data_IF_258395184276
#
_entry.id   IF_258395184276
#
_cell.length_a   1.000
_cell.length_b   1.000
_cell.length_c   1.000
_cell.angle_alpha   90.00
_cell.angle_beta   90.00
_cell.angle_gamma   90.00
#
_symmetry.space_group_name_H-M   'P 1'
#
loop_
_entity.id
_entity.type
_entity.pdbx_description
1 polymer ?
#
# COMPACT_ATOMS: atom_id res chain seq x y z
N UNK A 1 14.51 -1.40 17.62
CA UNK A 1 16.31 -0.57 17.61
C UNK A 1 16.65 -0.69 19.51
N UNK A 2 17.81 -1.16 19.90
CA UNK A 2 18.46 -0.37 20.76
C UNK A 2 18.60 1.04 20.16
N UNK A 3 18.65 2.56 20.22
CA UNK A 3 18.10 3.43 19.74
C UNK A 3 19.44 4.07 19.50
N UNK A 4 19.94 3.71 18.33
CA UNK A 4 21.28 4.21 17.98
C UNK A 4 21.17 5.43 18.60
N UNK A 5 22.34 5.57 19.43
CA UNK A 5 22.03 7.05 20.45
C UNK A 5 22.85 7.90 19.33
N UNK A 6 22.19 9.30 19.72
CA UNK A 6 22.27 10.57 19.11
C UNK A 6 23.47 10.58 19.01
N UNK A 7 23.99 10.62 20.10
CA UNK A 7 25.50 11.13 20.54
C UNK A 7 26.78 9.87 19.70
N UNK A 8 26.19 8.72 19.27
CA UNK A 8 26.62 7.85 18.50
C UNK A 8 26.83 8.22 16.56
N UNK A 9 25.56 8.69 16.39
CA UNK A 9 25.38 9.11 15.72
C UNK A 9 26.13 10.53 15.02
N UNK A 10 25.93 11.48 16.18
CA UNK A 10 26.75 12.50 15.61
C UNK A 10 28.76 12.26 15.81
N UNK A 11 28.70 11.15 16.08
CA UNK A 11 30.63 11.14 15.87
C UNK A 11 30.70 10.19 14.80
N UNK A 12 29.30 9.32 14.60
CA UNK A 12 29.39 8.69 13.03
C UNK A 12 29.94 9.60 11.82
N UNK A 13 28.90 10.92 12.10
CA UNK A 13 28.52 11.98 10.77
C UNK A 13 28.19 11.21 9.65
N UNK A 14 27.22 9.87 9.58
CA UNK A 14 26.79 9.20 8.38
C UNK A 14 27.72 8.48 7.25
N UNK A 15 28.93 8.35 7.63
CA UNK A 15 29.91 7.97 6.62
C UNK A 15 31.14 7.28 7.50
N UNK A 16 31.32 7.14 9.10
CA UNK A 16 32.18 6.22 9.75
C UNK A 16 31.52 4.94 9.61
N UNK A 17 30.33 4.86 9.73
CA UNK A 17 29.73 3.57 9.93
C UNK A 17 29.71 2.60 10.87
N UNK A 18 29.99 3.84 12.50
CA UNK A 18 29.72 2.93 13.75
C UNK A 18 28.35 2.20 14.26
N UNK A 19 27.69 2.30 13.62
CA UNK A 19 26.52 1.47 14.26
C UNK A 19 26.58 0.28 13.25
N UNK A 20 27.38 -0.13 12.90
CA UNK A 20 27.76 -1.45 12.12
C UNK A 20 26.17 -1.66 10.88
N UNK A 21 25.89 -0.85 10.76
CA UNK A 21 25.31 -0.64 9.54
C UNK A 21 26.08 -0.67 7.87
N UNK A 22 25.78 -1.40 6.75
CA UNK A 22 26.49 -1.19 5.72
C UNK A 22 26.33 0.30 4.92
N UNK A 23 25.13 0.89 5.03
CA UNK A 23 25.08 2.50 5.09
C UNK A 23 24.51 3.30 6.08
N UNK A 24 24.54 4.41 5.93
CA UNK A 24 23.72 5.28 7.10
C UNK A 24 22.33 5.84 6.39
N UNK A 25 21.20 5.08 7.10
CA UNK A 25 19.69 5.88 6.87
C UNK A 25 19.27 7.12 6.75
N UNK A 26 20.25 7.58 7.61
CA UNK A 26 19.53 9.68 7.69
C UNK A 26 20.20 9.75 6.56
N UNK A 27 21.74 9.53 6.04
CA UNK A 27 22.18 10.18 4.81
C UNK A 27 21.25 9.56 3.60
N UNK A 28 21.25 8.48 3.45
CA UNK A 28 20.22 8.11 2.35
C UNK A 28 19.07 8.67 2.08
N UNK A 29 18.41 9.21 3.57
CA UNK A 29 17.26 9.94 3.16
C UNK A 29 17.08 11.20 3.03
N UNK A 30 18.58 12.23 3.37
CA UNK A 30 18.79 13.34 3.13
C UNK A 30 18.88 13.37 2.28
N UNK A 31 19.83 12.66 0.76
CA UNK A 31 20.12 12.42 -0.67
C UNK A 31 18.98 12.08 -0.94
N UNK A 32 17.78 11.67 -0.73
CA UNK A 32 17.25 10.90 -1.41
C UNK A 32 15.75 12.64 -1.80
N UNK A 33 15.75 13.20 -0.12
CA UNK A 33 14.78 14.46 -0.10
C UNK A 33 15.75 15.20 -0.86
N UNK A 34 17.06 15.62 -0.92
CA UNK A 34 17.71 16.26 -2.00
C UNK A 34 18.08 16.69 -3.19
N UNK A 35 17.46 15.46 -3.83
CA UNK A 35 17.69 14.97 -5.10
C UNK A 35 16.06 15.08 -5.53
N UNK A 36 15.62 14.93 -4.85
CA UNK A 36 14.07 14.88 -5.03
C UNK A 36 13.74 16.51 -5.50
N UNK A 37 14.12 17.22 -4.36
CA UNK A 37 14.09 18.69 -4.38
C UNK A 37 14.82 19.27 -5.52
N UNK A 38 15.42 18.98 -6.02
CA UNK A 38 16.57 19.58 -6.77
C UNK A 38 16.13 19.02 -8.62
N UNK A 39 15.16 17.70 -8.88
CA UNK A 39 14.64 17.35 -9.87
C UNK A 39 13.32 17.91 -9.90
N UNK A 40 12.92 18.82 -8.99
CA UNK A 40 11.52 18.95 -9.12
C UNK A 40 11.69 20.69 -9.71
N UNK A 41 11.99 20.95 -10.54
CA UNK A 41 11.79 22.09 -11.37
C UNK A 41 10.38 22.88 -10.80
N UNK A 42 10.32 22.90 -9.53
CA UNK A 42 9.39 24.31 -9.06
C UNK A 42 9.73 25.50 -9.55
N UNK A 43 9.76 26.09 -10.15
CA UNK A 43 9.35 27.64 -10.38
C UNK A 43 9.20 28.18 -9.29
N UNK A 44 9.23 28.16 -8.13
CA UNK A 44 9.66 29.31 -6.66
C UNK A 44 8.14 29.90 -6.41
N UNK A 45 7.54 30.55 -8.25
CA UNK A 45 6.45 31.17 -8.40
C UNK A 45 5.17 30.37 -8.98
N UNK A 46 5.41 29.43 -8.96
CA UNK A 46 4.55 28.38 -9.91
C UNK A 46 3.86 27.53 -9.14
N UNK A 47 4.32 26.69 -8.40
CA UNK A 47 4.29 25.56 -7.19
C UNK A 47 3.55 24.39 -8.02
N UNK A 48 3.78 24.49 -9.25
CA UNK A 48 3.51 23.61 -10.53
C UNK A 48 3.90 22.40 -9.98
N UNK A 49 3.58 21.14 -10.52
CA UNK A 49 4.25 19.33 -10.06
C UNK A 49 3.81 19.09 -11.27
N UNK A 50 4.60 18.20 -12.58
CA UNK A 50 3.63 17.58 -13.17
C UNK A 50 4.80 15.86 -13.20
N UNK A 51 3.67 15.11 -13.91
CA UNK A 51 4.27 13.67 -13.48
C UNK A 51 3.20 12.62 -13.80
N UNK A 52 3.37 11.78 -13.90
CA UNK A 52 2.38 10.64 -14.42
C UNK A 52 2.06 9.72 -13.24
N UNK A 53 0.75 9.61 -12.60
CA UNK A 53 0.38 8.83 -11.71
C UNK A 53 -1.00 7.62 -12.38
N UNK A 54 -1.13 7.03 -10.85
CA UNK A 54 -0.44 6.39 -10.26
C UNK A 54 0.76 6.61 -10.35
N UNK A 55 1.85 7.08 -9.84
CA UNK A 55 2.90 5.28 -8.76
C UNK A 55 1.91 5.54 -7.28
N UNK A 56 1.13 6.41 -7.14
CA UNK A 56 0.45 6.07 -5.46
C UNK A 56 -0.95 7.33 -5.11
N UNK A 57 -1.69 6.09 -4.78
CA UNK A 57 -2.87 7.15 -4.28
C UNK A 57 -3.15 6.36 -2.96
N UNK A 58 -3.57 7.50 -2.21
CA UNK A 58 -4.26 7.25 -0.63
C UNK A 58 -5.43 7.87 -0.38
N UNK A 59 -6.29 7.09 0.36
CA UNK A 59 -7.18 7.89 0.98
C UNK A 59 -6.85 7.33 2.96
N UNK A 60 -6.82 9.07 3.34
CA UNK A 60 -6.57 8.87 5.05
C UNK A 60 -7.62 8.93 5.64
N UNK A 61 -6.93 7.97 6.66
CA UNK A 61 -8.15 7.95 7.87
C UNK A 61 -8.63 8.90 9.00
N UNK A 62 -7.44 9.82 9.43
CA UNK A 62 -7.42 10.79 10.03
C UNK A 62 -8.39 11.87 9.75
N UNK A 63 -9.52 11.62 10.74
CA UNK A 63 -10.44 13.32 10.50
C UNK A 63 -11.67 12.35 10.07
N UNK A 64 -11.70 11.38 9.58
CA UNK A 64 -13.31 10.49 8.63
C UNK A 64 -14.43 11.14 9.63
N UNK A 65 -15.54 11.92 8.94
CA UNK A 65 -16.01 11.36 7.55
C UNK A 65 -14.81 12.36 6.55
N UNK A 66 -14.07 13.11 7.09
CA UNK A 66 -13.34 14.62 6.13
C UNK A 66 -11.94 13.83 6.16
N UNK A 67 -11.78 13.46 4.73
CA UNK A 67 -10.83 12.59 4.49
C UNK A 67 -9.38 13.46 3.74
N UNK A 68 -8.13 13.25 3.97
CA UNK A 68 -7.42 13.69 3.27
C UNK A 68 -6.97 12.62 2.09
N UNK A 69 -7.39 13.19 0.77
CA UNK A 69 -6.39 12.18 -0.37
C UNK A 69 -4.96 12.99 -0.20
N UNK A 70 -4.05 11.68 -0.46
CA UNK A 70 -3.00 11.85 -0.84
C UNK A 70 -2.64 11.29 -2.00
N UNK A 71 -1.84 12.42 -3.06
CA UNK A 71 -1.48 11.58 -4.55
C UNK A 71 -0.16 12.17 -5.01
N UNK A 72 0.42 11.15 -5.31
CA UNK A 72 2.01 11.12 -5.12
C UNK A 72 2.07 11.47 -6.66
N UNK A 73 3.25 12.57 -6.81
CA UNK A 73 3.81 12.60 -8.44
C UNK A 73 5.02 12.18 -8.35
N UNK A 74 5.92 11.91 -9.26
CA UNK A 74 7.10 11.24 -9.31
C UNK A 74 7.30 12.89 -10.24
N UNK A 75 8.44 13.68 -9.91
CA UNK A 75 8.26 15.35 -10.62
C UNK A 75 9.45 15.08 -11.88
N UNK A 76 8.65 15.37 -13.10
CA UNK A 76 8.75 15.22 -14.56
C UNK A 76 9.16 14.23 -14.89
N UNK A 77 8.88 12.78 -14.27
CA UNK A 77 8.73 11.70 -14.96
C UNK A 77 7.23 10.90 -15.47
N UNK A 78 7.24 10.62 -16.66
CA UNK A 78 6.31 10.58 -17.59
C UNK A 78 6.27 8.95 -18.20
N UNK A 79 4.93 8.46 -18.36
CA UNK A 79 4.88 7.22 -18.74
C UNK A 79 5.23 5.91 -18.05
N UNK A 80 5.71 4.86 -18.64
CA UNK A 80 5.93 3.80 -17.47
C UNK A 80 7.23 3.63 -17.19
N UNK A 81 7.85 4.93 -17.10
CA UNK A 81 8.71 4.77 -16.17
C UNK A 81 8.60 5.31 -14.99
N UNK A 82 7.01 6.28 -14.51
CA UNK A 82 6.53 6.71 -13.38
C UNK A 82 6.28 5.37 -12.45
N UNK A 83 5.55 3.96 -12.94
CA UNK A 83 5.38 3.03 -12.32
C UNK A 83 6.44 2.23 -11.37
N UNK A 84 7.71 2.41 -11.69
CA UNK A 84 8.81 2.34 -10.76
C UNK A 84 9.06 2.53 -9.44
N UNK A 85 8.07 3.74 -9.39
CA UNK A 85 8.06 4.65 -7.75
C UNK A 85 7.37 3.95 -6.88
N UNK A 86 5.95 3.11 -7.34
CA UNK A 86 5.56 2.18 -6.47
C UNK A 86 4.87 1.29 -7.47
N UNK A 87 5.34 0.03 -7.27
CA UNK A 87 5.54 -1.24 -8.20
C UNK A 87 5.34 -2.46 -7.13
N UNK A 88 5.14 -2.69 -5.81
CA UNK A 88 5.15 -3.53 -4.50
C UNK A 88 4.93 -5.33 -5.00
N UNK A 89 4.62 -5.58 -6.20
CA UNK A 89 4.76 -6.88 -7.10
C UNK A 89 5.78 -7.35 -7.47
N UNK A 90 6.53 -5.96 -8.33
CA UNK A 90 7.61 -6.11 -8.86
C UNK A 90 8.96 -5.78 -8.18
N UNK A 91 8.68 -5.06 -6.62
CA UNK A 91 9.96 -5.36 -5.72
C UNK A 91 10.56 -6.23 -4.97
N UNK A 92 9.26 -7.26 -4.59
CA UNK A 92 9.43 -8.65 -4.10
C UNK A 92 10.48 -9.30 -4.79
N UNK A 93 11.62 -9.61 -3.35
CA UNK A 93 12.36 -10.56 -3.69
C UNK A 93 13.38 -10.00 -4.54
N UNK A 94 13.79 -8.50 -5.45
CA UNK A 94 14.62 -8.14 -5.88
C UNK A 94 15.32 -6.51 -5.71
N UNK A 95 14.33 -5.62 -4.93
CA UNK A 95 14.59 -4.24 -4.60
C UNK A 95 14.71 -4.08 -3.36
N UNK A 96 15.99 -3.24 -2.91
CA UNK A 96 16.38 -3.40 -1.48
C UNK A 96 15.58 -2.14 -0.68
N UNK A 97 15.30 -2.70 0.58
CA UNK A 97 14.46 -1.13 1.74
C UNK A 97 14.37 -0.01 1.36
N UNK A 98 16.41 -0.03 1.53
CA UNK A 98 17.26 1.38 0.77
C UNK A 98 16.51 2.00 -0.53
N UNK A 99 16.41 1.48 -1.91
CA UNK A 99 16.34 1.78 -3.15
C UNK A 99 14.80 1.83 -2.55
N UNK A 100 13.61 1.65 -1.89
CA UNK A 100 12.38 1.73 -1.98
C UNK A 100 11.95 2.88 -1.25
N UNK A 101 12.72 2.90 -0.02
CA UNK A 101 12.72 4.13 0.95
C UNK A 101 12.81 5.41 -0.43
N UNK A 102 14.00 5.50 -1.35
CA UNK A 102 15.14 6.13 -1.87
C UNK A 102 13.73 6.80 -3.02
N UNK A 103 12.96 5.33 -3.77
CA UNK A 103 11.73 5.48 -4.35
C UNK A 103 10.39 6.29 -4.36
N UNK A 104 10.30 6.51 -3.10
CA UNK A 104 9.12 6.74 -2.43
C UNK A 104 9.27 8.25 -1.63
N UNK A 105 10.60 8.23 -1.38
CA UNK A 105 10.93 9.91 -0.83
C UNK A 105 11.09 10.45 -2.08
N UNK A 106 11.13 10.47 -3.14
CA UNK A 106 11.17 10.90 -4.33
C UNK A 106 10.02 11.59 -5.16
N UNK A 107 8.94 10.86 -3.99
CA UNK A 107 7.57 11.58 -4.82
C UNK A 107 7.00 12.67 -4.22
N UNK A 108 6.18 13.70 -4.78
CA UNK A 108 5.78 14.59 -4.36
C UNK A 108 4.28 14.29 -4.01
N UNK A 109 3.71 14.79 -2.59
CA UNK A 109 2.90 14.62 -2.08
C UNK A 109 1.45 15.41 -2.16
N UNK A 110 0.57 15.95 -3.36
CA UNK A 110 -0.35 16.36 -3.37
C UNK A 110 -1.09 16.63 -1.93
N UNK A 111 -1.77 17.18 -1.51
CA UNK A 111 -2.67 16.93 -0.71
C UNK A 111 -4.15 17.71 -0.39
N UNK A 112 -5.46 16.56 -0.95
CA UNK A 112 -6.72 17.25 -1.23
C UNK A 112 -7.74 17.00 -0.16
N UNK A 113 -8.66 17.45 1.00
CA UNK A 113 -9.65 17.48 1.24
C UNK A 113 -10.82 17.05 0.97
N UNK A 114 -11.34 16.38 1.27
CA UNK A 114 -12.71 15.88 0.91
C UNK A 114 -13.93 15.34 2.01
N UNK A 115 -14.99 14.80 1.77
CA UNK A 115 -15.44 14.48 2.46
C UNK A 115 -15.72 12.95 2.17
N UNK A 116 -16.06 11.88 2.94
CA UNK A 116 -16.59 10.60 2.43
C UNK A 116 -17.30 10.19 1.67
N UNK A 117 -18.50 11.16 1.41
CA UNK A 117 -19.55 10.82 0.93
C UNK A 117 -19.56 11.19 -0.39
N UNK A 118 -18.52 12.04 -0.76
CA UNK A 118 -18.03 13.04 -1.83
C UNK A 118 -17.85 11.95 -3.30
N UNK A 119 -17.86 10.71 -3.16
CA UNK A 119 -17.51 9.80 -4.00
C UNK A 119 -17.24 9.84 -5.37
N UNK A 120 -18.49 10.17 -5.29
CA UNK A 120 -19.23 10.97 -6.94
C UNK A 120 -18.79 11.58 -7.24
N UNK A 121 -18.59 13.19 -6.48
CA UNK A 121 -17.94 14.71 -6.77
C UNK A 121 -16.58 13.96 -7.59
N UNK A 122 -15.74 13.33 -6.79
CA UNK A 122 -14.12 13.04 -7.23
C UNK A 122 -14.55 11.89 -8.44
N UNK A 123 -15.46 10.95 -8.46
CA UNK A 123 -15.40 10.87 -9.92
C UNK A 123 -15.29 11.64 -11.40
N UNK A 124 -15.87 12.82 -10.96
CA UNK A 124 -16.11 13.65 -12.24
C UNK A 124 -14.71 14.88 -12.14
N UNK A 125 -13.81 14.24 -11.19
CA UNK A 125 -11.91 14.84 -11.63
C UNK A 125 -11.35 13.73 -12.23
N UNK A 126 -12.24 13.09 -12.66
CA UNK A 126 -10.98 11.36 -13.01
C UNK A 126 -9.86 10.87 -11.99
N UNK A 127 -9.91 11.71 -11.28
CA UNK A 127 -9.01 10.85 -10.05
C UNK A 127 -9.04 9.99 -9.77
N UNK A 128 -10.32 9.15 -9.57
CA UNK A 128 -9.87 7.76 -9.25
C UNK A 128 -9.69 6.74 -10.21
N UNK A 129 -10.02 7.53 -11.52
CA UNK A 129 -9.94 6.37 -12.93
C UNK A 129 -8.10 6.37 -12.93
N UNK A 130 -7.17 7.38 -12.76
CA UNK A 130 -6.14 7.31 -12.52
C UNK A 130 -5.25 6.05 -11.80
N UNK A 131 -6.11 6.07 -10.82
CA UNK A 131 -5.81 4.99 -9.81
C UNK A 131 -5.95 3.72 -9.85
N UNK A 132 -6.85 3.58 -10.59
CA UNK A 132 -7.10 2.40 -11.28
C UNK A 132 -6.52 1.98 -12.76
N UNK A 133 -6.03 2.93 -13.26
CA UNK A 133 -5.46 2.52 -14.09
C UNK A 133 -4.50 1.37 -14.77
N UNK A 134 -4.19 0.71 -15.96
CA UNK A 134 -3.30 0.19 -16.35
C UNK A 134 -2.04 0.42 -16.86
N UNK A 135 -1.89 1.78 -17.27
CA UNK A 135 -0.94 2.69 -17.23
C UNK A 135 -0.80 3.66 -16.39
N UNK A 136 0.63 4.51 -16.13
CA UNK A 136 0.38 5.79 -15.64
C UNK A 136 0.37 6.97 -16.13
N UNK A 137 -0.51 7.53 -15.43
CA UNK A 137 -1.11 8.57 -16.56
C UNK A 137 -0.98 10.17 -15.88
N UNK A 138 -0.68 10.67 -16.97
CA UNK A 138 -0.15 12.17 -16.66
C UNK A 138 -1.10 12.99 -16.07
N UNK A 139 -0.43 13.93 -14.91
CA UNK A 139 -1.40 14.68 -14.08
C UNK A 139 -0.41 15.49 -13.79
N UNK A 140 -1.15 16.95 -13.12
CA UNK A 140 -0.23 17.91 -12.40
C UNK A 140 -1.14 18.44 -11.36
N UNK A 141 -0.02 18.72 -10.29
CA UNK A 141 -0.43 19.39 -8.89
C UNK A 141 -0.27 20.55 -9.01
N UNK A 142 -1.19 21.52 -8.59
CA UNK A 142 -0.61 22.91 -7.93
C UNK A 142 -0.80 23.10 -6.87
N UNK A 143 0.21 23.17 -5.66
CA UNK A 143 0.61 23.50 -4.63
C UNK A 143 0.30 25.03 -3.74
N UNK A 144 -0.22 24.80 -2.64
CA UNK A 144 -0.50 25.91 -2.04
C UNK A 144 0.97 26.46 -1.63
N UNK A 145 1.57 25.26 -0.64
CA UNK A 145 3.04 25.22 0.19
C UNK A 145 3.45 23.75 -0.35
N UNK A 146 5.45 24.18 -0.41
CA UNK A 146 5.69 22.90 -0.69
C UNK A 146 6.15 22.75 0.84
N UNK A 147 5.72 21.56 1.45
CA UNK A 147 6.90 21.24 3.05
C UNK A 147 7.85 19.94 2.67
N UNK A 148 9.20 20.34 2.97
CA UNK A 148 10.17 19.92 2.61
C UNK A 148 10.26 18.57 3.96
N UNK A 149 9.60 18.38 4.21
CA UNK A 149 9.58 17.19 5.54
C UNK A 149 9.42 15.77 5.07
N UNK A 150 9.97 15.03 5.24
CA UNK A 150 10.42 13.38 5.26
C UNK A 150 9.39 13.57 6.60
N UNK A 151 8.06 12.58 6.59
CA UNK A 151 7.50 11.73 7.21
C UNK A 151 7.76 10.26 7.12
N UNK A 152 8.81 9.56 8.82
CA UNK A 152 9.02 8.16 8.34
C UNK A 152 8.58 7.87 10.04
N UNK A 153 7.36 7.72 10.08
CA UNK A 153 6.57 7.61 11.28
C UNK A 153 7.01 5.51 11.88
N UNK A 154 7.41 4.53 10.90
CA UNK A 154 7.22 3.75 10.57
C UNK A 154 6.00 2.63 9.99
N UNK A 155 4.64 3.70 10.78
CA UNK A 155 3.62 3.48 10.59
C UNK A 155 3.31 3.50 9.18
N UNK A 156 3.43 4.47 8.90
CA UNK A 156 2.98 4.59 7.33
C UNK A 156 4.37 4.57 5.86
N UNK A 157 4.28 4.62 5.33
CA UNK A 157 4.82 4.03 3.82
C UNK A 157 5.93 5.52 4.14
N UNK A 158 7.47 5.55 3.69
CA UNK A 158 8.26 6.48 3.70
C UNK A 158 7.27 7.68 2.45
N UNK A 159 7.41 8.82 2.73
CA UNK A 159 6.90 10.02 2.26
C UNK A 159 7.57 10.53 2.08
N UNK A 160 7.91 11.09 0.59
CA UNK A 160 8.52 12.47 0.07
C UNK A 160 7.75 13.75 0.76
N UNK A 161 8.44 14.65 -0.04
CA UNK A 161 8.06 16.01 0.65
C UNK A 161 6.68 15.95 -0.51
N UNK A 162 5.80 17.40 0.22
CA UNK A 162 4.64 17.43 -0.08
C UNK A 162 3.34 18.64 0.58
N UNK A 163 2.64 18.98 0.22
CA UNK A 163 2.03 19.64 1.19
C UNK A 163 0.26 19.67 0.21
N UNK A 164 -0.74 20.51 1.14
CA UNK A 164 -2.23 21.30 0.66
C UNK A 164 -1.80 21.19 -0.80
N UNK A 165 -2.58 20.79 -1.78
CA UNK A 165 -2.66 21.07 -3.06
C UNK A 165 -4.22 22.31 -3.40
N UNK A 166 -3.56 23.32 -4.37
CA UNK A 166 -5.38 23.96 -4.22
C UNK A 166 -6.08 23.33 -5.62
N UNK A 167 -5.45 22.45 -6.86
CA UNK A 167 -6.03 21.77 -7.52
C UNK A 167 -4.99 20.56 -7.87
N UNK A 168 -5.64 19.72 -8.66
CA UNK A 168 -4.91 18.64 -9.14
C UNK A 168 -5.48 18.16 -10.60
N UNK A 169 -4.75 18.41 -11.76
CA UNK A 169 -5.25 17.91 -12.88
C UNK A 169 -4.56 16.59 -13.41
N UNK A 170 -6.21 16.00 -14.05
CA UNK A 170 -5.44 14.86 -14.65
C UNK A 170 -5.43 15.08 -16.50
N UNK A 171 -4.30 15.14 -17.47
CA UNK A 171 -3.79 15.54 -18.49
C UNK A 171 -3.84 14.28 -19.59
N UNK A 172 -3.81 13.48 -19.49
CA UNK A 172 -4.04 12.43 -20.18
C UNK A 172 -5.07 11.24 -20.39
N UNK A 173 -5.70 10.62 -20.61
CA UNK A 173 -6.52 9.51 -20.57
C UNK A 173 -6.49 8.57 -19.93
N UNK A 174 -7.02 7.78 -18.89
CA UNK A 174 -7.05 7.34 -18.04
C UNK A 174 -7.30 5.91 -18.63
N UNK A 175 -6.57 4.63 -18.85
CA UNK A 175 -7.17 3.06 -19.54
C UNK A 175 -7.41 2.28 -18.54
N UNK A 176 -8.75 1.96 -18.37
CA UNK A 176 -9.24 1.34 -17.65
C UNK A 176 -9.52 -0.54 -18.07
N UNK A 177 -9.14 -1.59 -16.85
CA UNK A 177 -9.88 -3.00 -17.61
C UNK A 177 -11.47 -3.24 -17.68
N UNK A 178 -11.45 -3.85 -18.70
CA UNK A 178 -12.82 -3.31 -18.89
C UNK A 178 -14.30 -4.03 -18.08
N UNK A 179 -13.53 -5.35 -17.47
CA UNK A 179 -14.54 -5.60 -16.26
C UNK A 179 -14.64 -5.20 -15.15
N UNK A 180 -13.55 -4.23 -14.84
CA UNK A 180 -13.45 -2.90 -13.60
C UNK A 180 -14.46 -1.85 -14.09
N UNK A 181 -14.33 -1.25 -15.45
CA UNK A 181 -15.27 -0.43 -15.71
C UNK A 181 -16.62 -0.75 -15.99
N UNK A 182 -17.15 -1.44 -16.44
CA UNK A 182 -18.36 -2.64 -16.58
C UNK A 182 -18.86 -2.19 -14.61
N UNK A 183 -17.80 -2.82 -14.13
CA UNK A 183 -18.48 -3.01 -12.40
C UNK A 183 -18.60 -1.64 -11.88
N UNK A 184 -17.76 -0.53 -12.00
CA UNK A 184 -17.91 0.77 -11.81
C UNK A 184 -20.05 1.33 -11.84
N UNK A 185 -20.51 0.79 -13.21
CA UNK A 185 -21.51 1.18 -13.70
C UNK A 185 -22.60 -0.12 -12.97
N UNK A 186 -22.28 -0.89 -12.66
CA UNK A 186 -23.13 -2.19 -12.09
C UNK A 186 -23.14 -1.90 -10.61
N UNK A 187 -24.90 -1.96 -10.16
CA UNK A 187 -25.41 -1.37 -8.65
C UNK A 187 -25.38 -2.78 -7.96
N UNK A 188 -23.88 -3.57 -7.64
CA UNK A 188 -24.15 -4.96 -7.28
C UNK A 188 -23.65 -4.20 -5.68
N UNK A 189 -23.41 -5.55 -4.96
CA UNK A 189 -22.70 -5.55 -3.54
C UNK A 189 -21.51 -5.08 -3.28
N UNK A 190 -20.24 -4.43 -3.11
CA UNK A 190 -19.07 -3.82 -2.75
C UNK A 190 -18.47 -5.88 -3.15
N UNK A 191 -18.61 -6.56 -2.06
CA UNK A 191 -18.62 -7.83 -2.15
C UNK A 191 -18.30 -8.38 -2.94
N UNK A 192 -19.13 -8.60 -3.88
CA UNK A 192 -20.02 -9.07 -5.19
C UNK A 192 -18.55 -8.89 -6.35
N UNK A 193 -18.69 -7.62 -6.15
CA UNK A 193 -17.52 -6.94 -7.37
C UNK A 193 -16.00 -7.06 -7.12
N UNK A 194 -16.12 -7.12 -5.73
CA UNK A 194 -14.51 -7.68 -5.43
C UNK A 194 -13.99 -9.03 -6.04
N UNK A 195 -14.91 -9.59 -5.60
CA UNK A 195 -15.00 -11.44 -5.86
C UNK A 195 -15.02 -12.03 -7.26
N UNK A 196 -15.71 -10.75 -8.18
CA UNK A 196 -15.69 -11.35 -9.61
C UNK A 196 -14.66 -10.06 -10.30
N UNK A 197 -13.69 -9.37 -10.09
CA UNK A 197 -12.63 -9.10 -10.17
C UNK A 197 -11.36 -9.70 -10.05
N UNK A 198 -11.27 -10.29 -8.76
CA UNK A 198 -10.31 -11.05 -8.30
C UNK A 198 -10.01 -12.44 -9.21
N UNK A 199 -11.63 -13.36 -9.78
CA UNK A 199 -11.77 -14.38 -10.32
C UNK A 199 -10.97 -13.89 -11.76
N UNK A 200 -11.31 -12.76 -12.42
CA UNK A 200 -11.12 -11.75 -13.40
C UNK A 200 -9.42 -12.20 -13.68
N UNK A 201 -8.51 -12.35 -12.81
CA UNK A 201 -6.89 -11.62 -12.23
C UNK A 201 -6.81 -10.71 -12.58
N UNK A 202 -7.86 -9.31 -12.31
CA UNK A 202 -7.42 -8.07 -12.02
C UNK A 202 -6.61 -7.43 -10.61
N UNK A 203 -5.65 -7.10 -10.73
CA UNK A 203 -4.29 -6.66 -10.02
C UNK A 203 -5.51 -6.17 -9.10
N UNK A 204 -4.28 -6.76 -8.19
CA UNK A 204 -5.17 -6.96 -6.37
C UNK A 204 -4.46 -5.27 -6.07
N UNK A 205 -4.07 -5.07 -5.82
CA UNK A 205 -3.52 -3.72 -5.69
C UNK A 205 -4.84 -2.21 -6.36
N UNK A 206 -5.14 -2.78 -7.78
CA UNK A 206 -6.34 -1.74 -8.51
C UNK A 206 -7.49 -2.01 -7.94
N UNK A 207 -8.01 -3.60 -7.13
CA UNK A 207 -9.29 -3.78 -6.75
C UNK A 207 -9.37 -3.05 -5.50
N UNK A 208 -8.42 -3.01 -4.37
CA UNK A 208 -8.19 -2.10 -3.45
C UNK A 208 -8.23 -0.78 -3.58
N UNK A 209 -7.47 0.28 -4.60
CA UNK A 209 -7.72 1.30 -4.99
C UNK A 209 -9.12 1.41 -5.06
N UNK A 210 -10.19 0.35 -6.47
CA UNK A 210 -11.35 0.69 -6.12
C UNK A 210 -12.43 1.00 -5.34
N UNK A 211 -11.88 0.28 -4.47
CA UNK A 211 -13.11 0.34 -3.03
C UNK A 211 -12.74 1.42 -2.38
N UNK A 212 -11.15 1.83 -2.01
CA UNK A 212 -10.95 3.33 -1.38
C UNK A 212 -11.09 4.27 -2.26
N UNK A 213 -11.25 4.70 -3.76
CA UNK A 213 -11.98 5.86 -4.17
C UNK A 213 -13.18 5.51 -4.12
N UNK A 214 -13.74 4.65 -3.79
CA UNK A 214 -15.52 4.45 -3.29
C UNK A 214 -16.51 4.04 -5.03
N UNK A 215 -15.71 3.48 -5.77
CA UNK A 215 -16.16 3.16 -7.04
C UNK A 215 -16.75 1.79 -7.38
N UNK A 216 -16.69 1.00 -6.00
CA UNK A 216 -17.25 -0.43 -6.13
C UNK A 216 -18.25 -0.51 -5.07
N UNK A 217 -19.92 -0.90 -5.26
CA UNK A 217 -21.00 -1.01 -4.67
C UNK A 217 -21.99 -0.70 -4.84
N UNK A 218 -22.80 -0.80 -4.22
CA UNK A 218 -24.07 -0.10 -4.64
C UNK A 218 -24.08 1.47 -4.61
N UNK A 219 -24.60 2.14 -5.53
CA UNK A 219 -24.42 3.70 -6.18
C UNK A 219 -25.02 4.32 -4.87
N UNK A 220 -25.56 4.30 -4.36
CA UNK A 220 -26.25 5.30 -2.67
C UNK A 220 -25.38 4.73 -1.60
N UNK A 221 -24.66 3.64 -1.87
CA UNK A 221 -23.98 3.63 -0.37
C UNK A 221 -22.17 3.68 -0.65
N UNK A 222 -21.94 4.27 -1.83
CA UNK A 222 -20.67 4.65 -2.21
C UNK A 222 -19.49 5.81 -1.57
N UNK A 223 -18.50 5.30 -0.58
CA UNK A 223 -18.12 6.48 0.20
C UNK A 223 -16.46 5.92 0.04
N UNK A 224 -15.89 6.84 0.14
CA UNK A 224 -13.99 7.21 -0.10
C UNK A 224 -13.77 5.97 0.92
N UNK A 225 -13.31 4.91 0.90
CA UNK A 225 -12.91 4.64 2.62
C UNK A 225 -11.25 4.87 2.60
N UNK A 226 -11.33 4.63 4.05
CA UNK A 226 -9.44 4.66 4.24
C UNK A 226 -8.82 3.18 3.54
N UNK A 227 -7.53 3.64 2.90
CA UNK A 227 -7.52 2.95 2.33
C UNK A 227 -6.44 1.37 2.89
N UNK A 228 -6.13 1.91 3.97
CA UNK A 228 -5.72 0.76 5.13
C UNK A 228 -7.08 0.18 5.58
N UNK A 229 -8.11 0.17 5.80
CA UNK A 229 -9.51 -0.21 5.96
C UNK A 229 -9.90 -0.71 4.83
N UNK A 230 -9.53 -0.43 3.68
CA UNK A 230 -9.85 -1.16 2.13
C UNK A 230 -9.12 -1.80 2.06
N UNK A 231 -7.69 -1.98 2.19
CA UNK A 231 -6.77 -3.20 1.94
C UNK A 231 -7.39 -4.26 2.59
N UNK A 232 -8.03 -4.24 4.66
CA UNK A 232 -8.38 -5.22 5.03
C UNK A 232 -9.27 -5.63 4.80
N UNK A 233 -10.29 -4.80 4.66
CA UNK A 233 -12.11 -4.99 3.86
C UNK A 233 -11.75 -6.31 2.44
N UNK A 234 -10.79 -6.31 1.42
CA UNK A 234 -10.90 -6.40 0.27
C UNK A 234 -10.30 -8.41 0.47
N UNK A 235 -9.59 -8.21 1.95
CA UNK A 235 -8.51 -9.16 2.08
C UNK A 235 -9.76 -10.14 2.50
N UNK A 236 -10.68 -9.28 3.65
CA UNK A 236 -11.54 -10.19 4.30
C UNK A 236 -12.83 -10.83 3.55
N UNK A 237 -12.91 -10.09 2.30
CA UNK A 237 -14.41 -10.37 1.66
C UNK A 237 -13.75 -11.63 0.39
N UNK A 238 -12.04 -11.17 0.44
CA UNK A 238 -11.46 -12.73 -1.25
C UNK A 238 -11.70 -13.58 -0.05
N UNK A 239 -11.15 -13.36 1.01
CA UNK A 239 -10.56 -14.39 1.84
C UNK A 239 -11.69 -15.48 2.52
N UNK A 240 -12.76 -14.22 2.62
CA UNK A 240 -14.36 -15.61 3.22
C UNK A 240 -14.39 -16.62 1.85
N UNK A 241 -14.85 -15.91 0.92
CA UNK A 241 -15.05 -16.98 -0.39
C UNK A 241 -14.42 -17.69 -0.85
N UNK A 242 -12.54 -17.65 -0.55
CA UNK A 242 -12.23 -18.45 -0.60
C UNK A 242 -12.02 -20.20 0.72
N UNK A 243 -12.20 -19.27 1.63
CA UNK A 243 -12.32 -20.39 2.82
C UNK A 243 -13.58 -21.28 2.47
N UNK A 244 -14.69 -20.88 2.20
CA UNK A 244 -15.88 -21.65 1.84
C UNK A 244 -15.91 -22.47 0.68
N UNK A 245 -14.77 -22.22 -0.40
CA UNK A 245 -14.35 -23.07 -1.39
C UNK A 245 -13.44 -24.06 -0.61
N UNK A 246 -12.81 -23.83 -0.02
CA UNK A 246 -11.60 -24.97 0.88
C UNK A 246 -12.45 -25.40 1.78
N UNK A 247 -13.63 -25.28 2.59
CA UNK A 247 -14.32 -26.29 2.89
C UNK A 247 -15.10 -27.33 2.29
N UNK A 248 -15.32 -27.44 1.29
CA UNK A 248 -15.54 -28.39 0.27
C UNK A 248 -14.74 -28.93 -0.17
N UNK A 249 -13.15 -28.75 -0.12
CA UNK A 249 -11.77 -29.81 -0.63
C UNK A 249 -11.58 -30.84 0.93
N UNK A 250 -11.32 -31.74 0.65
CA UNK A 250 -10.19 -32.76 1.07
C UNK A 250 -9.46 -32.19 2.33
N UNK A 251 -9.41 -32.60 3.73
CA UNK A 251 -8.42 -31.74 4.87
C UNK A 251 -6.89 -31.89 4.78
N UNK A 252 -6.12 -31.34 5.03
CA UNK A 252 -4.84 -31.56 4.82
C UNK A 252 -4.39 -32.65 6.21
N UNK A 253 -3.57 -33.75 5.36
CA UNK A 253 -3.32 -34.67 6.50
C UNK A 253 -2.12 -34.17 7.35
N UNK A 254 -1.16 -33.78 7.23
CA UNK A 254 -0.02 -33.34 7.78
C UNK A 254 -0.05 -31.89 8.63
N UNK A 255 1.24 -31.89 9.70
CA UNK A 255 1.05 -30.63 9.95
C UNK A 255 2.31 -30.03 8.63
N UNK A 256 2.09 -28.78 7.97
CA UNK A 256 3.09 -27.75 6.81
C UNK A 256 3.55 -26.56 7.65
N UNK A 257 4.79 -26.71 7.46
CA UNK A 257 5.71 -25.45 7.91
C UNK A 257 6.12 -25.27 6.48
N UNK A 258 5.50 -23.20 6.46
CA UNK A 258 5.90 -22.34 5.74
C UNK A 258 6.88 -21.13 6.23
N UNK A 259 7.78 -20.63 5.55
CA UNK A 259 8.74 -19.77 5.81
C UNK A 259 8.67 -18.66 4.38
N UNK A 260 9.08 -17.55 4.72
CA UNK A 260 9.81 -16.28 3.75
C UNK A 260 10.10 -15.42 4.95
N UNK A 261 11.03 -14.79 4.09
CA UNK A 261 11.92 -13.71 4.55
C UNK A 261 11.69 -12.30 3.30
N UNK A 262 11.28 -11.26 4.32
CA UNK A 262 11.21 -9.67 3.78
C UNK A 262 11.73 -8.70 4.23
N UNK A 263 12.19 -7.99 3.57
CA UNK A 263 12.88 -6.81 4.05
C UNK A 263 13.26 -6.94 5.60
N UNK A 264 13.85 -7.77 6.34
CA UNK A 264 14.59 -7.89 7.04
C UNK A 264 13.55 -8.60 8.22
N UNK A 265 12.41 -8.91 8.04
CA UNK A 265 11.15 -9.71 8.65
C UNK A 265 11.07 -10.76 8.33
N UNK A 266 10.88 -11.58 9.18
CA UNK A 266 10.43 -13.17 9.39
C UNK A 266 9.13 -13.69 9.53
N UNK A 267 8.44 -14.12 8.76
CA UNK A 267 7.13 -15.00 8.54
C UNK A 267 6.71 -16.32 8.33
N UNK A 268 7.19 -16.97 9.37
CA UNK A 268 6.34 -18.42 9.87
C UNK A 268 5.18 -18.83 9.48
N UNK A 269 4.12 -19.53 8.69
CA UNK A 269 2.74 -20.59 8.54
C UNK A 269 3.05 -22.01 8.97
N UNK A 270 2.09 -21.61 10.03
CA UNK A 270 2.30 -23.35 10.51
C UNK A 270 0.50 -23.78 9.64
N UNK A 271 0.21 -24.91 8.54
CA UNK A 271 -0.66 -25.13 8.80
C UNK A 271 -1.11 -26.67 9.61
N UNK A 272 -2.01 -26.79 10.06
CA UNK A 272 -2.45 -27.89 11.02
C UNK A 272 -2.94 -28.84 10.16
N UNK A 273 -3.30 -30.24 10.58
CA UNK A 273 -4.32 -31.45 10.16
C UNK A 273 -5.79 -30.81 9.88
N UNK A 274 -6.61 -30.14 8.82
CA UNK A 274 -7.61 -30.04 8.84
C UNK A 274 -8.49 -29.38 7.49
N UNK A 275 -9.44 -28.39 7.29
CA UNK A 275 -9.42 -28.53 6.17
C UNK A 275 -8.94 -26.92 6.15
N UNK A 276 -8.89 -26.19 7.13
CA UNK A 276 -8.24 -24.97 7.64
C UNK A 276 -7.89 -24.67 8.94
N UNK A 277 -6.51 -24.59 9.62
CA UNK A 277 -6.42 -24.47 10.69
C UNK A 277 -4.65 -23.80 10.26
N UNK A 278 -4.71 -22.49 11.23
CA UNK A 278 -3.20 -22.18 10.69
C UNK A 278 -2.80 -20.83 12.01
N UNK A 279 -1.26 -21.04 11.90
CA UNK A 279 -0.71 -19.95 12.91
C UNK A 279 0.36 -19.66 12.17
N UNK A 280 0.07 -18.21 12.33
CA UNK A 280 1.03 -17.15 11.55
C UNK A 280 2.08 -16.33 12.40
N UNK A 281 3.67 -17.04 12.27
CA UNK A 281 4.33 -16.15 13.34
C UNK A 281 5.07 -15.21 12.66
N UNK A 282 4.87 -13.72 13.44
CA UNK A 282 5.76 -13.02 12.85
C UNK A 282 7.32 -12.42 13.72
N UNK A 283 8.34 -12.57 13.25
CA UNK A 283 9.36 -11.92 14.35
C UNK A 283 10.00 -10.84 13.87
N UNK A 284 9.54 -9.77 14.62
CA UNK A 284 10.15 -8.51 14.27
C UNK A 284 11.94 -8.48 15.15
N UNK A 285 12.53 -8.32 14.14
CA UNK A 285 13.84 -8.74 14.63
C UNK A 285 14.15 -7.10 15.62
N UNK A 286 15.23 -6.78 16.40
CA UNK A 286 15.56 -6.00 17.68
C UNK A 286 15.56 -4.85 16.98
N UNK A 287 16.18 -4.51 15.76
CA UNK A 287 16.57 -3.23 14.88
C UNK A 287 15.29 -3.04 14.09
N UNK A 288 14.21 -3.85 14.22
CA UNK A 288 12.67 -3.18 13.61
C UNK A 288 12.63 -1.70 14.04
N UNK A 289 11.65 -0.76 13.11
CA UNK A 289 10.90 0.53 13.90
C UNK A 289 9.85 0.44 14.73
N UNK A 290 9.32 -1.34 15.37
CA UNK A 290 8.23 -1.77 16.08
C UNK A 290 8.85 -2.24 17.26
N UNK A 291 10.12 -3.53 16.97
CA UNK A 291 10.58 -3.93 18.69
C UNK A 291 11.90 -3.33 19.14
N UNK A 292 12.14 -2.91 20.01
CA UNK A 292 13.46 -2.68 20.96
C UNK A 292 14.23 -4.03 20.99
N UNK A 293 13.26 -5.08 21.31
CA UNK A 293 13.71 -6.30 21.62
C UNK A 293 13.71 -7.66 20.12
N UNK A 294 13.84 -8.53 20.58
CA UNK A 294 13.17 -9.62 19.06
C UNK A 294 11.53 -9.69 20.11
N UNK A 295 10.75 -9.65 18.76
CA UNK A 295 9.31 -9.90 19.70
C UNK A 295 8.73 -10.73 18.57
N UNK A 296 8.48 -12.06 19.01
CA UNK A 296 7.92 -12.69 18.62
C UNK A 296 6.21 -12.76 18.43
N UNK A 297 5.47 -12.25 17.50
CA UNK A 297 3.75 -12.63 17.34
C UNK A 297 3.81 -13.79 16.81
N UNK A 298 2.58 -14.46 17.49
CA UNK A 298 1.40 -14.98 17.43
C UNK A 298 0.11 -14.86 17.27
N UNK A 299 -0.41 -15.48 15.97
CA UNK A 299 -2.02 -15.38 15.70
C UNK A 299 -2.13 -16.53 14.85
N UNK A 300 -2.97 -17.32 15.80
CA UNK A 300 -3.71 -18.68 15.09
C UNK A 300 -5.36 -18.08 14.83
N UNK A 301 -5.63 -19.03 13.93
CA UNK A 301 -7.33 -19.26 12.99
C UNK A 301 -7.44 -20.44 13.12
N UNK A 302 -8.59 -20.95 13.39
CA UNK A 302 -9.25 -21.56 13.73
C UNK A 302 -10.20 -22.32 12.25
N UNK A 303 -10.37 -23.42 12.12
CA UNK A 303 -11.52 -24.11 11.34
C UNK A 303 -12.93 -23.21 10.82
N UNK A 304 -13.05 -22.37 11.69
CA UNK A 304 -14.58 -21.47 11.90
C UNK A 304 -14.28 -20.38 11.57
N UNK A 305 -12.77 -20.26 11.31
CA UNK A 305 -12.09 -18.85 10.42
C UNK A 305 -12.47 -17.60 11.68
N UNK A 306 -12.36 -17.97 13.08
CA UNK A 306 -11.99 -17.17 14.44
C UNK A 306 -10.78 -17.22 14.33
N UNK A 307 -10.39 -16.10 14.30
CA UNK A 307 -8.90 -15.62 14.59
C UNK A 307 -8.67 -14.67 15.88
N UNK A 308 -7.51 -14.67 16.20
CA UNK A 308 -7.41 -14.10 17.90
C UNK A 308 -7.34 -13.16 18.20
N UNK A 309 -7.24 -11.99 16.80
CA UNK A 309 -7.38 -10.43 16.81
C UNK A 309 -7.17 -10.26 15.34
N UNK A 310 -7.83 -9.05 14.72
CA UNK A 310 -7.91 -8.52 13.47
C UNK A 310 -6.20 -8.12 13.25
N UNK A 311 -5.66 -8.58 12.60
CA UNK A 311 -4.47 -7.71 12.10
C UNK A 311 -4.16 -7.80 10.20
N UNK A 312 -3.83 -6.48 9.78
CA UNK A 312 -4.03 -6.30 9.04
C UNK A 312 -3.21 -7.18 8.00
N UNK A 313 -1.33 -7.31 8.71
CA UNK A 313 -0.52 -8.26 8.22
C UNK A 313 -1.05 -9.71 8.24
N UNK A 314 -1.29 -9.94 8.95
CA UNK A 314 -2.34 -11.58 8.86
C UNK A 314 -3.43 -11.93 8.09
N UNK A 315 -4.20 -10.69 7.57
CA UNK A 315 -5.17 -10.92 6.50
C UNK A 315 -4.46 -10.94 5.60
N UNK A 316 -3.79 -10.21 5.23
CA UNK A 316 -2.77 -10.53 3.77
C UNK A 316 -2.10 -11.56 3.32
N UNK A 317 -0.91 -12.08 4.82
CA UNK A 317 -0.51 -13.44 4.65
C UNK A 317 -1.62 -14.45 4.55
N UNK A 318 -2.84 -14.59 5.31
CA UNK A 318 -3.65 -15.20 5.32
C UNK A 318 -4.50 -15.50 3.95
N UNK A 319 -4.74 -14.88 2.90
CA UNK A 319 -4.79 -14.44 1.73
C UNK A 319 -4.21 -15.16 0.57
N UNK A 320 -3.00 -15.71 1.04
CA UNK A 320 -2.04 -16.50 0.08
C UNK A 320 -2.13 -17.67 0.83
N UNK A 321 -2.28 -17.68 1.67
CA UNK A 321 -2.50 -19.76 2.15
C UNK A 321 -3.41 -20.30 1.84
N UNK A 322 -5.04 -19.13 1.68
CA UNK A 322 -5.81 -19.87 1.27
C UNK A 322 -6.13 -20.20 -0.61
N UNK A 323 -5.07 -18.91 -0.89
CA UNK A 323 -4.67 -19.03 -2.50
C UNK A 323 -4.05 -20.48 -2.99
N UNK A 324 -3.20 -20.64 -2.09
CA UNK A 324 -2.33 -21.68 -2.05
C UNK A 324 -2.99 -23.51 -1.66
N UNK A 325 -4.17 -23.36 -0.78
CA UNK A 325 -4.95 -24.30 -0.35
C UNK A 325 -6.25 -24.91 -1.82
N UNK A 326 -6.57 -23.64 -1.90
CA UNK A 326 -7.58 -23.54 -3.50
C UNK A 326 -6.66 -23.37 -4.39
N UNK A 327 -6.03 -23.93 -4.70
CA UNK A 327 -4.62 -24.01 -5.64
C UNK A 327 -4.20 -25.56 -5.69
N UNK A 328 -4.04 -26.01 -4.66
CA UNK A 328 -3.58 -27.84 -4.43
C UNK A 328 -4.63 -28.68 -4.06
N UNK A 329 -6.29 -28.32 -4.02
CA UNK A 329 -7.61 -28.90 -3.51
C UNK A 329 -7.54 -29.36 -2.49
N UNK A 330 -7.11 -28.12 -1.55
CA UNK A 330 -6.98 -29.07 -0.41
C UNK A 330 -7.53 -28.01 0.57
#
# INVERSE_FOLDING_TARGET
MRAIPAELCVKCKGHKYLCGLPYCPLMERFRSIVNSLQKVKINQESKLVDGSTPPSAIVGERGYPKVTLILNLPPSIHGEEARNYENPLNWWGKVSLGEIIKLRSSLISAMLKTDASKALDLYNTEIPLTVISENPVDSEAKLKKLEAKLKFDGRVLPRGPGGPAEKFKVTDNPKIPAKLDKLIFDDVKAQEAIYELYKHNIDYYKIINALSFGLLGQRKRRKLVPTRWAITAVDSMIGKELQEKISEYNELNQVEVYYSSYLGNYFHIILYPSKYTSTWIEIWHPLSLWSTELLVSELSENYWGEYDYMDGGYLAARLGVLEYLEKIKR
#
